data_IF_401215829091
#
_entry.id   IF_401215829091
#
_cell.length_a   1.000
_cell.length_b   1.000
_cell.length_c   1.000
_cell.angle_alpha   90.00
_cell.angle_beta   90.00
_cell.angle_gamma   90.00
#
_symmetry.space_group_name_H-M   'P 1'
#
loop_
_entity.id
_entity.type
_entity.pdbx_description
1 polymer ?
#
# COMPACT_ATOMS: atom_id res chain seq x y z
N UNK A 1 -0.13 7.86 -20.71
CA UNK A 1 0.82 6.76 -19.44
C UNK A 1 -0.24 5.94 -19.49
N UNK A 2 0.02 4.63 -20.44
CA UNK A 2 -1.11 3.15 -19.87
C UNK A 2 -0.21 2.74 -18.97
N UNK A 3 -1.57 2.60 -18.40
CA UNK A 3 -1.66 2.00 -16.45
C UNK A 3 -2.65 0.59 -16.97
N UNK A 4 -2.10 -0.14 -16.46
CA UNK A 4 -3.35 -1.55 -16.45
C UNK A 4 -3.64 -1.82 -15.52
N UNK A 5 -3.70 -1.07 -14.69
CA UNK A 5 -4.56 -0.33 -13.06
C UNK A 5 -5.17 0.57 -13.62
N UNK A 6 -6.55 1.07 -13.33
CA UNK A 6 -7.41 2.18 -12.95
C UNK A 6 -7.05 2.71 -11.41
N UNK A 7 -7.17 3.63 -10.78
CA UNK A 7 -7.08 4.23 -9.35
C UNK A 7 -8.50 3.56 -8.67
N UNK A 8 -9.61 3.12 -9.02
CA UNK A 8 -10.29 2.23 -8.17
C UNK A 8 -10.08 1.09 -8.30
N UNK A 9 -9.47 -0.12 -9.03
CA UNK A 9 -9.03 -1.46 -9.05
C UNK A 9 -7.46 -1.13 -7.98
N UNK A 10 -6.78 -0.25 -8.13
CA UNK A 10 -6.04 0.31 -6.94
C UNK A 10 -6.01 0.04 -5.66
N UNK A 11 -7.48 0.81 -5.67
CA UNK A 11 -7.90 1.17 -4.33
C UNK A 11 -8.58 -0.11 -3.92
N UNK A 12 -9.49 -1.05 -4.32
CA UNK A 12 -10.08 -2.43 -4.02
C UNK A 12 -9.04 -3.28 -3.76
N UNK A 13 -7.80 -3.32 -4.47
CA UNK A 13 -6.90 -3.84 -4.05
C UNK A 13 -6.25 -4.05 -2.39
N UNK A 14 -6.00 -2.51 -2.82
CA UNK A 14 -5.35 -2.02 -1.16
C UNK A 14 -6.10 -2.22 -0.04
N UNK A 15 -7.83 -1.90 -0.01
CA UNK A 15 -8.70 -2.07 1.03
C UNK A 15 -9.00 -3.88 1.07
N UNK A 16 -8.91 -4.92 0.10
CA UNK A 16 -8.64 -6.24 0.41
C UNK A 16 -7.64 -6.35 0.77
N UNK A 17 -6.36 -5.92 1.18
CA UNK A 17 -5.21 -6.36 1.38
C UNK A 17 -4.71 -5.98 2.71
N UNK A 18 -5.22 -4.89 3.20
CA UNK A 18 -5.51 -4.50 4.25
C UNK A 18 -6.36 -5.28 5.36
N UNK A 19 -7.99 -5.20 4.65
CA UNK A 19 -9.08 -6.42 5.50
C UNK A 19 -8.20 -8.06 5.70
N UNK A 20 -7.54 -8.31 4.58
CA UNK A 20 -7.38 -9.56 4.66
C UNK A 20 -6.01 -10.03 6.15
N UNK A 21 -5.35 -8.83 5.98
CA UNK A 21 -3.99 -8.77 6.98
C UNK A 21 -4.37 -8.56 7.94
N UNK A 22 -5.24 -7.74 8.43
CA UNK A 22 -6.06 -7.42 9.83
C UNK A 22 -5.23 -5.64 9.80
N UNK A 23 -4.45 -5.31 8.62
CA UNK A 23 -4.15 -3.87 8.98
C UNK A 23 -5.28 -2.83 9.71
N UNK A 24 -4.35 -2.01 10.95
CA UNK A 24 -4.79 -0.94 11.12
C UNK A 24 -4.73 0.68 10.12
N UNK A 25 -5.61 1.35 10.69
CA UNK A 25 -6.01 2.44 10.31
C UNK A 25 -7.02 3.02 8.89
N UNK A 26 -6.99 3.61 8.54
CA UNK A 26 -7.94 3.62 7.57
C UNK A 26 -7.13 4.32 5.73
N UNK A 27 -8.08 3.98 4.76
CA UNK A 27 -7.66 4.38 3.49
C UNK A 27 -8.80 5.87 3.39
N UNK A 28 -8.49 6.86 2.58
CA UNK A 28 -8.98 8.07 2.61
C UNK A 28 -9.42 7.98 1.27
N UNK A 29 -10.80 8.48 1.22
CA UNK A 29 -11.60 8.33 -0.01
C UNK A 29 -10.66 9.75 -0.78
N UNK A 30 -10.10 10.58 -0.18
CA UNK A 30 -9.41 11.56 -1.10
C UNK A 30 -8.33 10.98 -2.43
N UNK A 31 -8.60 10.40 -3.06
CA UNK A 31 -8.03 9.64 -4.16
C UNK A 31 -7.10 10.43 -4.95
N UNK A 32 -6.35 11.97 -4.79
CA UNK A 32 -5.75 12.19 -5.74
C UNK A 32 -4.51 13.06 -4.36
N UNK A 33 -4.76 12.91 -3.18
CA UNK A 33 -3.86 12.86 -2.19
C UNK A 33 -2.79 11.62 -1.88
N UNK A 34 -4.03 10.34 -1.29
CA UNK A 34 -3.52 9.35 -1.12
C UNK A 34 -2.98 8.22 -2.35
N UNK A 35 -3.58 8.62 -3.38
CA UNK A 35 -3.14 7.20 -4.70
C UNK A 35 -2.39 8.09 -5.35
N UNK A 36 -0.77 7.24 -5.90
CA UNK A 36 -0.07 7.89 -7.12
C UNK A 36 0.52 7.11 -7.52
N UNK A 37 0.61 6.91 -8.49
CA UNK A 37 1.09 6.17 -9.84
C UNK A 37 2.43 6.97 -9.89
N UNK A 38 3.39 5.30 -10.14
CA UNK A 38 4.71 5.75 -10.51
C UNK A 38 5.02 5.00 -12.02
N UNK A 39 5.59 5.28 -13.05
CA UNK A 39 6.05 4.41 -13.84
C UNK A 39 7.23 3.73 -13.72
N UNK A 40 8.07 4.01 -12.61
CA UNK A 40 9.39 3.39 -12.13
C UNK A 40 8.71 3.64 -10.76
N UNK A 41 9.73 2.29 -10.12
CA UNK A 41 9.72 2.61 -8.35
C UNK A 41 11.24 1.28 -8.16
N UNK A 42 11.55 2.04 -7.19
CA UNK A 42 12.95 0.96 -6.96
C UNK A 42 12.49 -0.26 -6.20
N UNK A 43 13.83 -1.15 -6.48
CA UNK A 43 13.14 -2.71 -6.46
C UNK A 43 12.05 -3.09 -6.79
N UNK A 44 11.15 -2.28 -7.63
CA UNK A 44 10.34 -3.05 -8.61
C UNK A 44 10.47 -2.86 -9.97
N UNK A 45 10.10 -3.93 -10.76
CA UNK A 45 10.10 -4.17 -12.71
C UNK A 45 8.99 -3.71 -12.85
N UNK A 46 9.00 -2.57 -13.30
CA UNK A 46 7.91 -1.76 -14.04
C UNK A 46 7.12 -0.45 -12.85
N UNK A 47 6.09 0.06 -13.01
CA UNK A 47 5.34 0.39 -12.51
C UNK A 47 4.41 0.32 -11.38
N UNK A 48 3.84 1.13 -10.45
CA UNK A 48 3.25 0.66 -9.34
C UNK A 48 2.26 1.97 -8.86
N UNK A 49 1.48 1.48 -8.02
CA UNK A 49 0.63 2.22 -7.81
C UNK A 49 0.97 2.33 -5.93
N UNK A 50 0.95 3.50 -5.34
CA UNK A 50 1.09 3.77 -3.88
C UNK A 50 -0.21 4.50 -3.33
N UNK A 51 -0.31 3.58 -2.40
CA UNK A 51 -1.70 4.00 -1.46
C UNK A 51 -1.22 4.28 -0.36
N UNK A 52 -1.70 5.24 0.53
CA UNK A 52 -1.43 5.88 1.42
C UNK A 52 -2.34 5.61 3.04
N UNK A 53 -2.20 4.56 3.66
CA UNK A 53 -2.90 4.37 5.10
C UNK A 53 -2.88 5.61 5.92
N UNK A 54 -3.91 5.95 6.61
CA UNK A 54 -3.66 6.86 8.04
C UNK A 54 -4.07 6.26 8.95
N UNK A 55 -3.35 6.00 10.06
CA UNK A 55 -3.31 5.51 11.55
C UNK A 55 -3.72 6.77 12.44
N UNK A 56 -4.85 6.56 13.13
CA UNK A 56 -5.47 7.48 14.19
C UNK A 56 -4.13 7.64 15.09
N UNK A 57 -3.93 8.81 14.99
CA UNK A 57 -3.04 9.43 16.31
C UNK A 57 -3.35 8.86 17.48
N UNK A 58 -2.46 8.49 18.67
CA UNK A 58 -3.03 8.40 19.97
C UNK A 58 -1.77 8.64 20.23
N UNK A 59 -1.40 8.59 22.18
CA UNK A 59 -0.55 8.76 22.99
C UNK A 59 0.68 7.91 22.71
N UNK A 60 0.65 6.40 22.15
CA UNK A 60 1.86 6.22 21.34
C UNK A 60 2.61 6.39 20.11
N UNK A 61 1.80 6.65 18.94
CA UNK A 61 2.75 6.61 17.69
C UNK A 61 2.71 8.00 17.06
N UNK A 62 3.64 8.75 16.59
CA UNK A 62 4.21 10.32 16.52
C UNK A 62 3.97 9.86 14.81
N UNK A 63 4.02 8.96 14.38
CA UNK A 63 3.96 8.81 12.80
C UNK A 63 2.62 7.35 12.42
N UNK A 64 1.84 8.60 11.77
CA UNK A 64 0.44 8.23 12.02
C UNK A 64 -0.20 7.50 10.12
N UNK A 65 0.93 7.06 9.60
CA UNK A 65 0.54 6.30 8.15
C UNK A 65 1.60 5.22 8.24
N UNK A 66 0.81 4.80 6.85
CA UNK A 66 2.14 3.39 6.24
C UNK A 66 1.73 3.54 4.63
N UNK A 67 2.48 2.93 3.29
CA UNK A 67 2.35 2.93 2.26
C UNK A 67 1.89 1.54 2.14
N UNK A 68 1.20 1.25 1.65
CA UNK A 68 1.21 -0.01 0.33
C UNK A 68 1.13 0.38 -0.59
N UNK A 69 2.67 -0.55 -1.70
CA UNK A 69 2.85 -1.02 -2.44
C UNK A 69 2.03 -1.50 -3.76
N UNK A 70 1.30 -1.43 -4.97
CA UNK A 70 0.72 -2.29 -5.52
C UNK A 70 1.44 -2.52 -6.81
N UNK A 71 1.67 -3.72 -7.52
CA UNK A 71 2.51 -3.60 -9.01
C UNK A 71 1.23 -3.13 -10.01
N UNK A 72 1.58 -2.28 -11.17
CA UNK A 72 0.56 -2.17 -12.29
C UNK A 72 0.63 -3.36 -12.88
N UNK A 73 1.43 -4.14 -13.00
CA UNK A 73 1.87 -5.14 -13.93
C UNK A 73 0.99 -6.24 -13.66
N UNK A 74 1.29 -6.49 -12.20
CA UNK A 74 0.89 -8.34 -11.83
C UNK A 74 -0.79 -7.96 -10.77
N UNK A 75 -1.17 -6.80 -10.63
CA UNK A 75 -2.41 -6.39 -9.57
C UNK A 75 -2.19 -6.87 -8.24
N UNK A 76 -1.09 -6.83 -7.86
CA UNK A 76 -0.88 -7.63 -6.17
C UNK A 76 -0.17 -6.62 -5.74
N UNK A 77 -0.25 -6.75 -4.35
CA UNK A 77 0.35 -5.93 -3.23
C UNK A 77 1.69 -6.65 -3.09
N UNK A 78 2.61 -5.67 -3.56
CA UNK A 78 4.15 -5.91 -3.48
C UNK A 78 4.66 -6.01 -1.70
N UNK A 79 4.43 -5.10 -0.95
CA UNK A 79 4.90 -4.61 0.22
C UNK A 79 4.30 -3.80 0.87
N UNK A 80 4.56 -3.84 2.10
CA UNK A 80 4.08 -1.87 2.51
C UNK A 80 5.78 -1.12 2.95
N UNK A 81 5.72 -0.14 3.31
CA UNK A 81 6.57 0.65 3.38
C UNK A 81 6.02 1.38 4.94
N UNK A 82 6.99 1.37 5.66
CA UNK A 82 5.68 2.16 7.24
C UNK A 82 6.92 3.57 7.29
N UNK A 83 6.54 4.92 7.52
CA UNK A 83 6.98 5.91 7.59
C UNK A 83 8.47 5.89 7.52
N UNK A 84 9.27 5.11 7.88
CA UNK A 84 10.58 5.26 8.30
C UNK A 84 11.34 4.71 7.06
N UNK A 85 10.56 3.80 6.19
CA UNK A 85 11.02 3.36 4.91
C UNK A 85 11.40 2.18 4.92
N UNK A 86 10.90 1.15 6.26
CA UNK A 86 10.91 0.28 6.20
C UNK A 86 9.84 -1.10 5.89
N UNK A 87 10.51 -2.01 4.90
CA UNK A 87 9.84 -2.69 4.08
C UNK A 87 8.86 -3.64 5.15
N UNK A 88 7.75 -4.21 5.25
CA UNK A 88 7.25 -5.32 5.40
C UNK A 88 6.26 -6.04 4.66
N UNK A 89 6.22 -7.59 4.47
CA UNK A 89 5.74 -8.10 3.52
C UNK A 89 4.77 -9.14 4.29
N UNK A 90 3.71 -8.90 4.95
CA UNK A 90 2.21 -9.76 5.76
C UNK A 90 1.81 -10.94 4.98
N UNK A 91 1.97 -10.65 3.23
CA UNK A 91 1.86 -12.08 3.05
C UNK A 91 2.62 -13.16 2.40
N UNK A 92 3.63 -12.65 2.85
CA UNK A 92 5.45 -13.67 2.67
C UNK A 92 5.22 -14.13 4.37
N UNK A 93 4.40 -13.90 4.94
CA UNK A 93 4.64 -14.27 6.74
C UNK A 93 4.35 -15.68 6.55
N UNK A 94 5.11 -16.90 6.32
CA UNK A 94 4.18 -18.43 6.42
C UNK A 94 4.49 -18.49 7.62
N UNK A 95 2.84 -19.48 8.66
CA UNK A 95 3.37 -19.83 9.65
C UNK A 95 4.54 -20.69 9.82
N UNK A 96 5.14 -20.25 10.45
CA UNK A 96 6.48 -20.66 11.55
C UNK A 96 6.10 -21.13 12.62
N UNK A 97 4.84 -22.14 12.81
CA UNK A 97 4.85 -22.56 14.28
C UNK A 97 5.47 -24.32 14.20
#
# INVERSE_FOLDING_TARGET
>A
MDTNLNLGIALSIAREYKNKYELSGEISDNLERDIKFYSEFDSINGSVWLVRVSIEPNDFFAENEYTIVISDNEATVKYIIDPNGHIYCPHLEINTE
#
